data_IF_865521163150
#
_entry.id   IF_865521163150
#
_cell.length_a   1.000
_cell.length_b   1.000
_cell.length_c   1.000
_cell.angle_alpha   90.00
_cell.angle_beta   90.00
_cell.angle_gamma   90.00
#
_symmetry.space_group_name_H-M   'P 1'
#
loop_
_entity.id
_entity.type
_entity.pdbx_description
1 polymer ?
#
# COMPACT_ATOMS: atom_id res chain seq x y z
N UNK A 1 -4.07 -26.55 16.68
CA UNK A 1 -3.18 -27.27 16.35
C UNK A 1 -1.95 -26.30 16.76
N UNK A 2 -0.52 -26.38 17.32
CA UNK A 2 0.38 -25.77 17.72
C UNK A 2 0.79 -24.91 16.36
N UNK A 3 1.41 -23.88 15.70
CA UNK A 3 2.50 -23.36 14.95
C UNK A 3 3.30 -24.02 15.02
N UNK A 4 3.88 -24.63 13.76
CA UNK A 4 5.11 -25.06 14.12
C UNK A 4 6.06 -24.08 13.96
N UNK A 5 7.49 -23.67 14.63
CA UNK A 5 8.20 -22.90 14.76
C UNK A 5 9.50 -23.10 13.94
N UNK A 6 9.82 -22.24 13.52
CA UNK A 6 11.28 -22.43 12.63
C UNK A 6 12.15 -21.74 12.68
N UNK A 7 13.29 -21.80 12.95
CA UNK A 7 14.35 -20.74 13.22
C UNK A 7 14.92 -20.42 11.66
N UNK A 8 15.21 -18.61 11.46
CA UNK A 8 15.40 -18.01 10.28
C UNK A 8 17.18 -18.80 10.19
N UNK A 9 17.07 -18.74 8.37
CA UNK A 9 18.48 -18.77 8.04
C UNK A 9 18.58 -18.16 7.53
N UNK A 10 19.80 -17.38 7.61
CA UNK A 10 20.74 -16.48 7.25
C UNK A 10 21.25 -16.72 5.85
N UNK A 11 20.55 -16.55 4.30
CA UNK A 11 20.86 -16.50 3.09
C UNK A 11 20.84 -14.97 2.32
N UNK A 12 22.38 -14.80 2.28
CA UNK A 12 22.57 -13.70 1.69
C UNK A 12 22.06 -13.71 0.14
N UNK A 13 22.24 -14.87 -0.77
CA UNK A 13 21.04 -14.59 -1.62
C UNK A 13 19.57 -14.50 -1.94
N UNK A 14 19.21 -14.70 -0.86
CA UNK A 14 17.57 -14.50 -0.65
C UNK A 14 17.44 -12.90 0.05
N UNK A 15 18.51 -13.00 0.67
CA UNK A 15 18.29 -11.30 1.29
C UNK A 15 18.11 -10.25 -0.29
N UNK A 16 18.88 -10.39 -1.14
CA UNK A 16 18.78 -9.93 -2.40
C UNK A 16 17.96 -9.80 -3.52
N UNK A 17 17.33 -11.02 -3.06
CA UNK A 17 16.01 -10.82 -4.08
C UNK A 17 14.84 -10.61 -3.28
N UNK A 18 14.70 -10.38 -2.31
CA UNK A 18 13.57 -9.63 -1.19
C UNK A 18 14.13 -8.18 -1.10
N UNK A 19 15.24 -7.73 -1.08
CA UNK A 19 15.86 -6.48 -1.25
C UNK A 19 14.90 -5.11 -1.97
N UNK A 20 14.57 -5.46 -3.14
CA UNK A 20 13.54 -4.73 -3.82
C UNK A 20 12.00 -4.71 -3.78
N UNK A 21 11.46 -6.22 -2.93
CA UNK A 21 10.29 -5.81 -2.50
C UNK A 21 10.03 -5.21 -1.33
N UNK A 22 10.84 -4.53 -0.77
CA UNK A 22 11.10 -3.27 0.67
C UNK A 22 10.71 -2.44 -0.03
N UNK A 23 11.16 -1.63 -1.29
CA UNK A 23 11.19 -0.26 -1.71
C UNK A 23 9.17 -0.31 -1.76
N UNK A 24 8.78 -1.84 -2.31
CA UNK A 24 7.74 -1.85 -2.31
C UNK A 24 6.49 -1.83 -1.62
N UNK A 25 7.06 -2.18 -0.50
CA UNK A 25 6.28 -2.17 0.57
C UNK A 25 6.06 -1.30 1.64
N UNK A 26 6.84 -0.30 1.51
CA UNK A 26 7.83 1.10 1.65
C UNK A 26 6.16 2.03 0.98
N UNK A 27 6.33 2.20 -0.09
CA UNK A 27 5.58 3.18 -1.44
C UNK A 27 4.06 2.30 -0.44
N UNK A 28 3.62 0.94 -0.90
CA UNK A 28 2.22 1.14 -0.63
C UNK A 28 2.06 1.18 1.12
N UNK A 29 3.16 1.19 2.00
CA UNK A 29 2.72 1.49 3.11
C UNK A 29 2.42 3.43 3.68
N UNK A 30 2.98 4.38 3.02
CA UNK A 30 2.84 5.30 2.57
C UNK A 30 1.60 5.92 2.23
N UNK A 31 1.21 5.12 1.05
CA UNK A 31 -0.13 5.09 0.06
C UNK A 31 -1.11 4.74 1.43
N UNK A 32 -1.10 3.97 2.40
CA UNK A 32 -1.77 3.28 2.99
C UNK A 32 -2.24 4.31 4.60
N UNK A 33 -1.22 4.75 5.22
CA UNK A 33 -0.91 6.55 6.25
C UNK A 33 -1.29 7.11 5.26
N UNK A 34 -1.61 7.68 3.89
CA UNK A 34 -2.11 8.75 3.25
C UNK A 34 -3.64 8.77 3.71
N UNK A 35 -4.35 7.49 3.03
CA UNK A 35 -5.90 7.46 2.86
C UNK A 35 -6.29 7.00 4.60
N UNK A 36 -5.36 6.62 5.11
CA UNK A 36 -6.17 6.29 6.57
C UNK A 36 -6.04 7.61 7.58
N UNK A 37 -4.91 8.76 6.98
CA UNK A 37 -5.24 9.96 7.49
C UNK A 37 -6.60 10.60 6.63
N UNK A 38 -6.37 10.40 5.53
CA UNK A 38 -7.35 10.96 5.02
C UNK A 38 -9.36 10.79 6.05
N UNK A 39 -8.97 9.05 5.80
CA UNK A 39 -10.57 8.94 6.70
C UNK A 39 -10.61 8.61 8.43
N UNK A 40 -9.67 8.71 9.25
CA UNK A 40 -9.41 9.35 10.84
C UNK A 40 -9.47 10.70 10.71
N UNK A 41 -9.43 12.16 9.50
CA UNK A 41 -9.04 12.95 9.74
C UNK A 41 -8.35 13.85 10.25
N UNK A 42 -7.02 13.03 10.71
CA UNK A 42 -5.80 13.44 11.37
C UNK A 42 -4.63 12.91 10.37
N UNK A 43 -3.63 13.83 10.49
CA UNK A 43 -2.35 13.78 9.96
C UNK A 43 -1.40 12.98 10.24
N UNK A 44 -1.45 11.41 10.07
CA UNK A 44 -1.02 10.25 10.62
C UNK A 44 0.46 10.64 10.21
N UNK A 45 0.91 11.21 8.80
CA UNK A 45 2.34 11.49 8.55
C UNK A 45 3.19 11.75 9.80
N UNK A 46 2.58 13.11 10.20
CA UNK A 46 3.38 14.02 10.86
C UNK A 46 3.15 13.50 12.54
N UNK A 47 1.97 13.09 12.71
CA UNK A 47 2.02 12.55 14.32
C UNK A 47 1.11 11.44 14.01
N UNK A 48 1.45 10.30 14.79
CA UNK A 48 2.85 10.19 15.60
C UNK A 48 3.74 10.18 14.35
N UNK A 49 3.90 10.13 13.25
CA UNK A 49 4.92 9.94 12.35
C UNK A 49 5.06 8.96 11.22
N UNK A 50 5.32 9.17 10.06
CA UNK A 50 5.57 7.90 9.15
C UNK A 50 6.85 7.24 9.68
N UNK A 51 7.80 7.44 10.23
CA UNK A 51 9.01 7.08 10.96
C UNK A 51 8.48 5.74 11.94
N UNK A 52 7.34 6.09 12.43
CA UNK A 52 7.22 5.45 13.78
C UNK A 52 6.15 4.21 13.44
N UNK A 53 5.46 4.63 11.98
CA UNK A 53 4.72 3.41 11.47
C UNK A 53 5.64 2.58 10.67
N UNK A 54 6.47 3.03 10.07
CA UNK A 54 7.27 2.18 9.00
C UNK A 54 8.23 1.28 10.15
N UNK A 55 9.07 2.00 11.02
CA UNK A 55 9.56 1.02 12.34
C UNK A 55 8.54 -0.19 12.47
N UNK A 56 7.16 0.36 13.48
CA UNK A 56 6.38 -0.99 13.46
C UNK A 56 5.50 -1.95 12.39
N UNK A 57 5.69 -1.42 11.54
CA UNK A 57 5.27 -2.64 9.94
C UNK A 57 6.88 -3.55 10.15
N UNK A 58 8.09 -2.87 10.52
CA UNK A 58 9.38 -3.49 9.70
C UNK A 58 9.80 -4.32 10.86
N UNK A 59 9.44 -4.24 12.44
CA UNK A 59 9.44 -4.63 13.40
C UNK A 59 8.29 -6.27 13.53
N UNK A 60 7.22 -6.21 12.93
CA UNK A 60 6.08 -6.73 12.83
C UNK A 60 6.70 -7.73 12.01
N UNK A 61 7.37 -7.46 10.64
CA UNK A 61 7.89 -8.13 9.54
C UNK A 61 8.74 -9.70 10.43
N UNK A 62 10.19 -8.52 11.18
CA UNK A 62 10.85 -9.31 11.52
C UNK A 62 10.56 -10.20 13.01
N UNK A 63 9.81 -9.91 13.77
CA UNK A 63 9.13 -11.20 14.59
C UNK A 63 8.21 -11.83 14.07
N UNK A 64 7.67 -11.80 12.77
CA UNK A 64 6.53 -12.76 11.66
C UNK A 64 8.18 -13.72 11.54
N UNK A 65 9.03 -13.29 10.91
CA UNK A 65 9.98 -13.98 10.43
C UNK A 65 11.08 -14.59 11.20
N UNK A 66 11.08 -14.67 12.86
CA UNK A 66 11.72 -14.86 13.71
C UNK A 66 10.71 -16.24 14.16
N UNK A 67 9.56 -16.35 13.83
CA UNK A 67 8.88 -16.87 14.37
C UNK A 67 8.46 -18.10 13.12
N UNK A 68 9.22 -17.94 12.06
CA UNK A 68 8.98 -18.94 10.77
C UNK A 68 7.98 -18.38 9.90
N UNK A 69 7.07 -17.57 10.30
CA UNK A 69 6.78 -16.93 9.07
C UNK A 69 6.64 -16.21 7.84
N UNK A 70 5.62 -15.76 7.37
CA UNK A 70 6.03 -15.15 5.89
C UNK A 70 5.87 -13.67 6.20
N UNK A 71 6.76 -12.62 5.37
CA UNK A 71 6.60 -10.74 5.80
C UNK A 71 5.20 -10.69 5.98
N UNK A 72 5.16 -9.36 7.00
CA UNK A 72 3.94 -8.79 6.83
C UNK A 72 3.68 -7.44 6.25
N UNK A 73 2.88 -7.01 6.04
CA UNK A 73 2.83 -5.43 5.62
C UNK A 73 1.19 -4.75 6.26
N UNK A 74 0.88 -3.46 5.43
CA UNK A 74 -0.61 -3.16 6.35
C UNK A 74 -1.38 -3.45 5.13
N UNK A 75 -2.55 -4.12 5.79
CA UNK A 75 -3.68 -4.67 4.88
C UNK A 75 -4.91 -3.38 4.38
N UNK A 76 -4.79 -2.77 3.22
CA UNK A 76 -5.39 -1.61 2.45
C UNK A 76 -7.05 -2.25 2.78
N UNK A 77 -7.65 -3.53 3.01
CA UNK A 77 -8.82 -4.24 3.39
C UNK A 77 -9.43 -3.82 4.26
N UNK A 78 -8.36 -3.60 5.28
CA UNK A 78 -9.04 -2.68 6.78
C UNK A 78 -8.86 -1.52 6.90
N UNK A 79 -8.38 -0.41 6.12
CA UNK A 79 -8.74 0.85 5.87
C UNK A 79 -10.47 0.79 5.39
N UNK A 80 -10.66 0.03 4.58
CA UNK A 80 -12.25 -0.22 3.68
C UNK A 80 -13.06 -0.07 4.86
N UNK A 81 -12.63 -1.37 5.58
CA UNK A 81 -13.48 -1.70 6.98
C UNK A 81 -13.66 -0.28 7.90
N UNK A 82 -12.44 -0.17 8.63
CA UNK A 82 -12.52 1.14 9.15
C UNK A 82 -13.36 2.57 8.11
N UNK A 83 -13.31 2.41 7.20
CA UNK A 83 -14.23 3.37 6.36
C UNK A 83 -15.82 3.37 6.65
N UNK A 84 -16.24 2.21 6.47
CA UNK A 84 -17.26 1.88 6.75
C UNK A 84 -18.25 2.01 8.37
N UNK A 85 -16.82 1.13 8.52
CA UNK A 85 -17.65 0.97 10.63
C UNK A 85 -17.54 2.30 11.28
N UNK A 86 -16.38 3.54 10.64
CA UNK A 86 -16.12 4.43 11.29
C UNK A 86 -15.49 4.15 12.49
N UNK A 87 -15.00 3.37 13.37
CA UNK A 87 -14.24 2.62 14.18
C UNK A 87 -13.15 3.23 14.42
N UNK A 88 -12.13 4.12 14.96
CA UNK A 88 -10.53 4.77 14.54
C UNK A 88 -10.40 4.32 15.99
N UNK A 89 -10.60 3.91 17.01
CA UNK A 89 -10.05 3.16 18.51
C UNK A 89 -9.06 2.41 18.07
N UNK A 90 -7.74 2.70 18.45
CA UNK A 90 -6.61 2.43 18.45
C UNK A 90 -6.44 0.58 19.46
N UNK A 91 -7.55 0.92 20.31
CA UNK A 91 -8.21 -0.21 21.53
C UNK A 91 -8.60 -0.83 20.95
N UNK A 92 -9.69 -0.70 20.01
CA UNK A 92 -10.47 -1.63 19.20
C UNK A 92 -9.84 -2.86 18.17
N UNK A 93 -8.86 -1.64 17.55
CA UNK A 93 -7.88 -2.22 16.37
C UNK A 93 -6.98 -3.52 17.23
N UNK A 94 -6.35 -2.97 18.36
CA UNK A 94 -5.32 -3.86 18.54
C UNK A 94 -6.13 -4.94 19.51
N UNK A 95 -6.88 -4.46 19.78
CA UNK A 95 -8.21 -6.08 20.93
C UNK A 95 -8.51 -6.90 19.62
N UNK A 96 -8.75 -6.05 18.41
CA UNK A 96 -8.79 -6.87 17.96
C UNK A 96 -7.85 -8.31 16.62
N UNK A 97 -6.68 -7.54 17.22
CA UNK A 97 -5.68 -8.01 16.76
C UNK A 97 -5.13 -9.08 17.30
N UNK A 98 -5.16 -8.63 18.97
CA UNK A 98 -5.11 -9.82 19.94
C UNK A 98 -6.53 -10.49 19.97
N UNK A 99 -7.67 -10.86 19.50
CA UNK A 99 -8.73 -11.75 19.18
C UNK A 99 -8.44 -12.29 17.92
N UNK A 100 -7.45 -12.06 16.93
CA UNK A 100 -7.52 -12.56 16.10
C UNK A 100 -6.17 -13.38 16.48
N UNK A 101 -5.09 -13.08 17.18
CA UNK A 101 -4.64 -13.96 17.16
C UNK A 101 -4.76 -15.65 18.41
N UNK A 102 -5.48 -15.14 19.25
CA UNK A 102 -6.03 -16.30 20.24
C UNK A 102 -7.05 -17.16 19.25
N UNK A 103 -7.86 -16.37 18.26
CA UNK A 103 -8.76 -17.27 17.32
C UNK A 103 -7.73 -18.39 16.21
N UNK A 104 -6.43 -18.05 16.17
CA UNK A 104 -5.96 -18.81 15.02
C UNK A 104 -5.21 -20.29 15.93
N UNK A 105 -5.34 -20.18 17.41
CA UNK A 105 -4.93 -21.10 18.12
C UNK A 105 -6.17 -22.23 17.97
N UNK A 106 -7.36 -21.51 17.96
CA UNK A 106 -8.48 -22.25 17.70
C UNK A 106 -9.02 -23.34 15.80
N UNK A 107 -8.34 -24.66 16.21
CA UNK A 107 -8.61 -25.19 15.23
C UNK A 107 -9.74 -25.04 14.78
N UNK A 108 -10.85 -25.39 15.94
CA UNK A 108 -12.45 -24.77 15.21
C UNK A 108 -12.90 -23.97 15.02
N UNK A 109 -12.34 -22.65 14.85
CA UNK A 109 -12.49 -21.21 14.24
C UNK A 109 -12.19 -21.23 13.10
N UNK A 110 -10.25 -22.15 12.35
CA UNK A 110 -10.20 -22.26 11.46
C UNK A 110 -11.22 -23.08 10.25
N UNK A 111 -11.44 -24.12 11.01
CA UNK A 111 -12.11 -24.95 10.68
C UNK A 111 -13.89 -24.16 9.56
N UNK A 112 -14.40 -23.56 10.62
CA UNK A 112 -15.53 -23.17 10.50
C UNK A 112 -15.43 -21.89 9.55
N UNK A 113 -14.15 -21.25 9.39
CA UNK A 113 -13.86 -20.13 8.01
C UNK A 113 -13.73 -21.06 6.76
N UNK A 114 -13.00 -21.84 7.59
CA UNK A 114 -13.02 -22.90 5.68
C UNK A 114 -14.01 -23.33 5.53
N UNK A 115 -15.19 -23.56 5.63
CA UNK A 115 -16.83 -23.64 5.34
C UNK A 115 -17.09 -22.81 4.44
N UNK A 116 -16.55 -21.90 4.85
CA UNK A 116 -17.02 -20.43 4.45
C UNK A 116 -17.32 -20.70 2.73
N UNK A 117 -18.65 -20.70 1.56
CA UNK A 117 -18.15 -20.92 0.13
C UNK A 117 -17.33 -19.75 -0.40
N UNK A 118 -16.44 -20.31 -1.47
CA UNK A 118 -15.69 -19.55 -2.68
C UNK A 118 -16.13 -18.40 -2.70
N UNK A 119 -17.72 -18.81 -3.62
CA UNK A 119 -18.76 -17.82 -4.07
C UNK A 119 -18.70 -16.09 -2.99
N UNK A 120 -18.67 -16.85 -2.10
CA UNK A 120 -19.24 -15.58 -0.36
C UNK A 120 -18.22 -14.80 -0.42
N UNK A 121 -17.12 -15.60 -0.51
CA UNK A 121 -15.37 -15.10 -0.19
C UNK A 121 -14.98 -14.36 -1.30
N UNK A 122 -15.75 -14.77 -2.46
CA UNK A 122 -15.39 -13.84 -3.89
C UNK A 122 -15.79 -12.55 -4.05
N UNK A 123 -17.33 -12.44 -3.28
CA UNK A 123 -17.84 -11.49 -3.28
C UNK A 123 -17.33 -10.61 -2.39
N UNK A 124 -17.20 -10.89 -1.25
CA UNK A 124 -16.72 -10.04 -0.44
C UNK A 124 -15.52 -9.26 -0.53
N UNK A 125 -14.71 -9.82 -1.08
CA UNK A 125 -12.76 -9.61 -1.51
C UNK A 125 -13.70 -8.27 -2.68
N UNK A 126 -14.43 -8.59 -3.59
CA UNK A 126 -14.58 -7.63 -4.49
C UNK A 126 -15.36 -6.34 -3.88
N UNK A 127 -16.13 -6.50 -3.52
CA UNK A 127 -16.80 -5.46 -2.58
C UNK A 127 -15.24 -4.27 -1.58
N UNK A 128 -14.33 -5.14 -1.33
CA UNK A 128 -13.65 -5.35 -0.56
C UNK A 128 -12.42 -4.15 -1.50
N UNK A 129 -12.12 -4.98 -2.23
CA UNK A 129 -11.07 -4.59 -3.78
C UNK A 129 -11.59 -3.00 -4.19
N UNK A 130 -12.87 -3.41 -4.33
CA UNK A 130 -13.57 -2.14 -4.92
C UNK A 130 -13.32 -0.68 -4.21
N UNK A 131 -13.94 -0.59 -2.70
CA UNK A 131 -13.21 0.29 -1.95
C UNK A 131 -12.02 0.89 -2.05
N UNK A 132 -11.17 -0.01 -1.91
CA UNK A 132 -9.34 0.06 -2.09
C UNK A 132 -8.88 0.67 -3.12
N UNK A 133 -10.01 0.86 -4.53
CA UNK A 133 -9.77 1.71 -5.36
C UNK A 133 -10.39 2.64 -5.55
N UNK A 134 -11.68 2.96 -5.07
CA UNK A 134 -12.40 4.27 -4.91
C UNK A 134 -11.57 5.32 -4.07
N UNK A 135 -11.06 4.48 -2.98
CA UNK A 135 -10.02 5.25 -1.92
C UNK A 135 -9.13 6.12 -2.74
N UNK A 136 -8.20 5.12 -3.61
CA UNK A 136 -7.06 5.78 -4.50
C UNK A 136 -7.60 6.82 -5.30
N UNK A 137 -8.42 6.17 -6.21
CA UNK A 137 -9.42 7.35 -6.58
C UNK A 137 -9.40 8.64 -5.86
N UNK A 138 -10.30 8.45 -4.69
CA UNK A 138 -10.81 9.93 -4.06
C UNK A 138 -9.52 10.12 -3.79
N UNK A 139 -8.29 10.04 -3.32
CA UNK A 139 -6.97 10.54 -2.82
C UNK A 139 -6.58 11.50 -4.05
N UNK A 140 -6.22 11.25 -5.36
CA UNK A 140 -6.19 12.13 -6.91
C UNK A 140 -7.16 13.21 -6.69
N UNK A 141 -8.21 13.18 -6.35
CA UNK A 141 -9.49 14.10 -6.63
C UNK A 141 -9.04 15.14 -5.37
N UNK A 142 -8.74 14.21 -3.95
CA UNK A 142 -8.94 15.52 -2.51
C UNK A 142 -7.19 16.16 -2.94
N UNK A 143 -6.25 15.59 -3.71
CA UNK A 143 -5.11 16.43 -4.01
C UNK A 143 -5.49 16.83 -5.41
N UNK A 144 -6.36 17.19 -5.97
CA UNK A 144 -6.48 18.03 -7.42
C UNK A 144 -5.79 17.78 -7.86
N UNK A 145 -5.20 16.81 -8.45
CA UNK A 145 -4.53 16.14 -9.28
C UNK A 145 -5.34 16.50 -10.86
N UNK A 146 -4.41 17.46 -11.58
CA UNK A 146 -4.97 17.80 -12.73
C UNK A 146 -4.44 16.95 -14.18
N UNK A 147 -5.64 16.44 -14.22
CA UNK A 147 -5.23 15.80 -15.52
C UNK A 147 -5.52 16.22 -16.98
N UNK A 148 -5.59 17.75 -17.05
CA UNK A 148 -5.42 18.55 -18.12
C UNK A 148 -3.96 18.21 -18.84
N UNK A 149 -2.95 17.70 -17.77
CA UNK A 149 -1.53 18.12 -18.25
C UNK A 149 -1.25 16.84 -18.61
N UNK A 150 -0.73 16.70 -19.86
CA UNK A 150 -0.72 15.37 -20.04
C UNK A 150 0.47 14.19 -19.54
N UNK A 151 1.17 15.17 -18.51
CA UNK A 151 2.14 14.17 -18.36
C UNK A 151 1.60 13.43 -16.97
N UNK A 152 0.59 14.33 -16.31
CA UNK A 152 -0.21 13.68 -15.15
C UNK A 152 -0.63 12.34 -15.47
N UNK A 153 -1.35 12.68 -16.50
CA UNK A 153 -2.51 11.71 -17.35
C UNK A 153 -1.57 10.31 -18.01
N UNK A 154 -0.55 10.88 -18.55
CA UNK A 154 0.58 9.30 -19.25
C UNK A 154 1.32 8.77 -17.60
N UNK A 155 1.43 9.47 -16.31
CA UNK A 155 2.11 8.73 -15.62
C UNK A 155 1.03 8.10 -15.05
N UNK A 156 -0.04 8.18 -14.86
CA UNK A 156 -1.44 7.49 -14.31
C UNK A 156 -1.90 6.18 -15.01
N UNK A 157 -1.86 6.77 -15.88
CA UNK A 157 -2.04 5.74 -17.24
C UNK A 157 -1.50 4.23 -17.61
N UNK A 158 0.17 4.57 -17.11
CA UNK A 158 1.32 4.23 -17.35
C UNK A 158 1.36 3.02 -16.36
N UNK A 159 0.73 3.35 -14.81
CA UNK A 159 0.78 3.21 -13.74
C UNK A 159 -0.29 2.17 -13.46
N UNK A 160 -1.42 2.65 -13.79
CA UNK A 160 -2.78 1.51 -13.99
C UNK A 160 -2.67 0.46 -15.30
N UNK A 161 -2.05 0.51 -16.20
CA UNK A 161 -1.91 -0.55 -17.21
C UNK A 161 -1.13 -1.73 -16.73
N UNK A 162 0.04 -1.30 -16.06
CA UNK A 162 1.01 -1.96 -15.40
C UNK A 162 0.73 -2.36 -14.60
N UNK A 163 -0.19 -2.12 -13.25
CA UNK A 163 -0.46 -3.19 -12.16
C UNK A 163 -1.81 -3.99 -12.92
N UNK A 164 -2.97 -3.44 -14.07
CA UNK A 164 -4.01 -4.68 -14.24
C UNK A 164 -3.41 -5.23 -15.34
N UNK A 165 -2.48 -5.05 -16.54
CA UNK A 165 -1.98 -5.94 -17.87
C UNK A 165 -1.64 -7.28 -17.16
N UNK A 166 -1.51 -7.84 -16.07
CA UNK A 166 -0.46 -8.74 -15.88
C UNK A 166 0.70 -8.94 -16.17
N UNK A 167 1.23 -7.78 -16.49
CA UNK A 167 2.72 -7.98 -16.83
C UNK A 167 4.06 -8.40 -15.59
N UNK A 168 4.59 -8.76 -16.06
CA UNK A 168 6.17 -8.95 -15.10
C UNK A 168 7.05 -8.65 -15.64
N UNK A 169 8.23 -8.88 -14.71
CA UNK A 169 9.38 -8.99 -14.78
C UNK A 169 9.81 -9.82 -13.99
N UNK A 170 10.71 -10.69 -14.42
CA UNK A 170 11.84 -11.69 -13.93
C UNK A 170 12.91 -11.17 -13.53
N UNK A 171 13.44 -11.19 -12.66
CA UNK A 171 14.26 -10.96 -12.08
C UNK A 171 15.28 -12.02 -11.43
N UNK A 172 15.99 -13.12 -12.19
CA UNK A 172 15.89 -14.44 -11.63
C UNK A 172 15.54 -15.11 -11.25
N UNK A 173 14.93 -15.42 -9.83
CA UNK A 173 14.02 -16.36 -9.09
C UNK A 173 13.07 -15.44 -8.68
N UNK A 174 13.23 -13.91 -8.93
CA UNK A 174 11.97 -13.21 -8.29
C UNK A 174 11.24 -12.39 -9.61
N UNK A 175 9.61 -13.03 -9.27
CA UNK A 175 9.06 -12.65 -10.38
C UNK A 175 8.52 -11.31 -9.99
N UNK A 176 8.00 -10.21 -10.42
CA UNK A 176 7.65 -8.77 -9.71
C UNK A 176 6.52 -8.91 -10.97
N UNK A 177 5.71 -8.81 -10.29
CA UNK A 177 3.92 -8.56 -10.98
C UNK A 177 3.06 -7.73 -10.70
N UNK A 178 1.98 -7.10 -10.95
CA UNK A 178 0.86 -6.52 -10.98
C UNK A 178 1.26 -5.28 -9.84
N UNK A 179 0.76 -5.24 -8.81
CA UNK A 179 0.92 -4.13 -7.77
C UNK A 179 2.52 -3.06 -7.66
N UNK A 180 3.29 -4.63 -7.54
CA UNK A 180 5.00 -4.53 -6.91
C UNK A 180 5.60 -3.96 -8.25
N UNK A 181 5.26 -4.17 -9.61
CA UNK A 181 5.69 -3.79 -10.55
C UNK A 181 5.09 -2.12 -11.33
N UNK A 182 4.05 -1.96 -10.53
CA UNK A 182 3.26 -0.83 -10.84
C UNK A 182 3.40 0.06 -10.05
N UNK A 183 4.18 -0.27 -8.89
CA UNK A 183 4.54 0.91 -7.97
C UNK A 183 6.37 1.04 -8.53
N UNK A 184 6.66 0.16 -8.66
CA UNK A 184 8.35 0.26 -8.99
C UNK A 184 8.31 0.95 -10.39
N UNK A 185 7.46 0.82 -11.40
CA UNK A 185 7.27 1.66 -12.54
C UNK A 185 7.40 3.26 -12.03
N UNK A 186 5.42 3.27 -11.29
CA UNK A 186 5.51 4.76 -11.29
C UNK A 186 6.59 5.88 -10.27
N UNK A 187 7.23 4.99 -9.34
CA UNK A 187 8.61 5.75 -8.47
C UNK A 187 9.75 5.87 -9.19
N UNK A 188 10.22 4.95 -10.34
CA UNK A 188 10.80 5.16 -11.53
C UNK A 188 10.38 6.22 -12.21
N UNK A 189 9.08 6.90 -12.77
CA UNK A 189 8.66 7.46 -13.57
C UNK A 189 8.53 8.69 -13.13
N UNK A 190 8.26 8.93 -11.65
CA UNK A 190 8.68 10.26 -10.57
C UNK A 190 9.63 10.76 -10.46
N UNK A 191 10.30 9.69 -10.31
CA UNK A 191 11.82 10.05 -9.97
C UNK A 191 12.34 10.86 -11.56
N UNK A 192 12.36 10.09 -12.53
CA UNK A 192 12.73 10.83 -13.63
C UNK A 192 11.92 12.30 -13.85
N UNK A 193 10.78 12.14 -13.68
CA UNK A 193 9.93 13.31 -13.90
C UNK A 193 10.48 14.69 -12.76
N UNK A 194 10.66 14.35 -11.28
CA UNK A 194 11.28 15.04 -10.35
C UNK A 194 12.78 15.36 -10.98
N UNK A 195 13.80 14.69 -11.75
CA UNK A 195 14.45 15.07 -12.23
C UNK A 195 14.68 15.82 -13.36
N UNK A 196 13.91 15.72 -14.60
CA UNK A 196 13.52 16.67 -15.06
C UNK A 196 13.29 18.09 -15.02
N UNK A 197 12.22 18.08 -13.73
CA UNK A 197 12.10 19.48 -13.63
C UNK A 197 13.02 20.04 -12.75
N UNK A 198 13.81 19.42 -12.62
CA UNK A 198 15.33 20.26 -11.48
C UNK A 198 15.89 20.48 -11.92
N UNK A 199 16.24 19.71 -13.72
CA UNK A 199 17.06 20.17 -14.13
C UNK A 199 16.61 21.00 -15.45
N UNK A 200 14.88 21.71 -14.89
CA UNK A 200 14.63 22.75 -16.15
C UNK A 200 14.65 22.00 -17.82
N UNK A 201 14.31 20.97 -17.56
CA UNK A 201 14.12 20.34 -19.15
C UNK A 201 12.52 20.17 -19.51
N UNK A 202 11.59 20.57 -18.78
CA UNK A 202 10.40 20.62 -19.28
C UNK A 202 10.05 21.76 -19.82
N UNK A 203 9.02 21.08 -21.20
CA UNK A 203 8.41 22.45 -21.79
C UNK A 203 7.35 23.21 -20.84
N UNK A 204 6.79 21.91 -20.27
CA UNK A 204 5.72 22.16 -19.11
C UNK A 204 5.64 23.35 -17.84
N UNK A 205 6.84 23.79 -17.35
CA UNK A 205 7.22 24.24 -16.79
C UNK A 205 6.01 25.70 -16.36
N UNK A 206 5.21 25.57 -15.31
CA UNK A 206 4.29 26.19 -14.91
C UNK A 206 5.09 27.37 -13.97
N UNK A 207 5.43 28.55 -13.90
CA UNK A 207 5.86 29.54 -13.34
C UNK A 207 5.10 29.12 -11.75
N UNK A 208 5.79 29.16 -10.34
CA UNK A 208 4.58 29.05 -9.64
C UNK A 208 3.55 30.64 -9.61
N UNK A 209 4.14 31.51 -9.86
CA UNK A 209 3.75 33.26 -10.25
C UNK A 209 2.14 32.74 -11.05
N UNK A 210 2.27 31.91 -11.96
CA UNK A 210 1.49 31.73 -12.70
C UNK A 210 0.23 31.09 -12.25
N UNK A 211 0.31 30.22 -11.51
CA UNK A 211 -0.77 29.39 -10.28
C UNK A 211 -1.66 30.15 -9.43
N UNK A 212 -0.60 31.16 -8.85
CA UNK A 212 -1.16 32.05 -7.96
C UNK A 212 -1.95 33.44 -8.90
N UNK A 213 -1.99 33.76 -9.98
CA UNK A 213 -2.74 34.57 -10.93
C UNK A 213 -4.28 33.87 -11.73
N UNK A 214 -3.89 32.33 -11.61
CA UNK A 214 -5.22 31.77 -11.77
C UNK A 214 -5.74 32.02 -10.84
N UNK A 215 -5.68 31.66 -9.57
CA UNK A 215 -6.25 31.74 -8.01
C UNK A 215 -7.19 33.11 -7.93
N UNK A 216 -6.53 34.24 -8.51
CA UNK A 216 -6.87 35.53 -8.37
C UNK A 216 -8.11 35.96 -9.51
N UNK A 217 -8.25 34.86 -10.08
CA UNK A 217 -9.18 35.04 -11.00
C UNK A 217 -10.10 34.13 -11.19
N UNK A 218 -10.75 33.53 -10.04
CA UNK A 218 -11.47 32.47 -9.88
C UNK A 218 -12.53 33.34 -8.79
#
# INVERSE_FOLDING_TARGET
SLPTFMLPKFNLQAILIILPATLVVISEHIGHQVVTSEIVGKDLLKDPGLHKSILADGLSTTISGLCGSVPTTTYGENIGVMAITKVYSVWVIGGAAVFSIILAFIGKASALIQTIPAPVMGGVSFLLYGMIAASGLRLLVDEKVDYSRPRNLALSSVVFVTGLSGAYIQLGEVKLTGMALAAMVGMALGLIMYIIDKLHLANDHVDPKDIELKNFQK
#
